data_IF_776954720103
#
_entry.id   IF_776954720103
#
_cell.length_a   1.000
_cell.length_b   1.000
_cell.length_c   1.000
_cell.angle_alpha   90.00
_cell.angle_beta   90.00
_cell.angle_gamma   90.00
#
_symmetry.space_group_name_H-M   'P 1'
#
loop_
_entity.id
_entity.type
_entity.pdbx_description
1 polymer ?
#
# COMPACT_ATOMS: atom_id res chain seq x y z
N UNK A 1 -9.04 -7.96 -7.20
CA UNK A 1 -9.04 -9.64 -6.55
C UNK A 1 -9.88 -9.32 -5.04
N UNK A 2 -10.89 -10.33 -4.83
CA UNK A 2 -10.82 -10.51 -3.69
C UNK A 2 -10.20 -10.52 -2.37
N UNK A 3 -10.18 -10.33 -1.06
CA UNK A 3 -8.82 -10.51 -0.29
C UNK A 3 -9.04 -11.92 -0.07
N UNK A 4 -9.84 -13.18 0.17
CA UNK A 4 -10.06 -14.97 0.44
C UNK A 4 -8.97 -14.85 -1.24
N UNK A 5 -8.87 -14.26 -2.01
CA UNK A 5 -7.91 -15.03 -3.24
C UNK A 5 -6.69 -14.88 -2.90
N UNK A 6 -6.55 -13.64 -2.72
CA UNK A 6 -4.95 -12.97 -2.17
C UNK A 6 -4.72 -13.58 -1.22
N UNK A 7 -5.33 -14.03 -0.27
CA UNK A 7 -5.03 -14.65 0.89
C UNK A 7 -4.97 -16.41 0.50
N UNK A 8 -5.49 -16.64 -0.36
CA UNK A 8 -5.15 -18.29 -1.16
C UNK A 8 -3.71 -18.25 -1.37
N UNK A 9 -3.06 -17.12 -2.19
CA UNK A 9 -2.05 -17.43 -2.97
C UNK A 9 -0.95 -17.08 -2.24
N UNK A 10 -1.35 -16.84 -1.07
CA UNK A 10 0.13 -16.59 -0.20
C UNK A 10 0.22 -17.29 1.29
N UNK A 11 -0.50 -18.21 1.28
CA UNK A 11 -0.98 -19.48 2.22
C UNK A 11 -0.10 -20.78 1.65
N UNK A 12 0.67 -20.88 2.65
CA UNK A 12 1.98 -22.37 2.99
C UNK A 12 0.23 -23.69 2.32
N UNK A 13 1.31 -24.11 1.63
CA UNK A 13 0.43 -25.83 1.08
C UNK A 13 0.32 -26.77 2.84
N UNK A 14 1.01 -26.58 3.66
CA UNK A 14 0.98 -27.07 4.58
C UNK A 14 -0.64 -26.86 5.50
N UNK A 15 -1.35 -25.15 5.22
CA UNK A 15 -2.14 -24.83 5.30
C UNK A 15 -3.51 -24.95 5.11
N UNK A 16 -3.34 -26.02 4.05
CA UNK A 16 -4.77 -26.44 3.19
C UNK A 16 -5.38 -27.60 4.44
N UNK A 17 -6.80 -27.89 4.07
CA UNK A 17 -7.33 -28.51 4.59
C UNK A 17 -6.53 -30.41 4.66
N UNK A 18 -6.52 -31.05 5.74
CA UNK A 18 -6.10 -32.23 6.00
C UNK A 18 -6.56 -32.87 6.95
N UNK A 19 -7.06 -34.12 7.09
CA UNK A 19 -7.47 -35.24 7.86
C UNK A 19 -6.60 -36.37 7.74
N UNK A 20 -5.45 -36.57 8.13
CA UNK A 20 -4.60 -37.55 8.42
C UNK A 20 -5.33 -38.23 9.44
N UNK A 21 -5.83 -37.84 10.75
CA UNK A 21 -7.01 -38.63 11.45
C UNK A 21 -8.20 -39.03 11.58
N UNK A 22 -8.23 -39.19 10.40
CA UNK A 22 -9.91 -39.14 9.75
C UNK A 22 -10.31 -40.47 10.41
N UNK A 23 -10.92 -40.59 11.47
CA UNK A 23 -11.36 -42.13 11.91
C UNK A 23 -12.86 -42.77 11.00
N UNK A 24 -13.13 -43.40 11.25
CA UNK A 24 -14.16 -44.43 10.74
C UNK A 24 -15.48 -43.53 10.75
N UNK A 25 -16.54 -43.17 9.66
CA UNK A 25 -17.51 -42.47 10.09
C UNK A 25 -18.67 -43.51 9.92
N UNK A 26 -19.89 -43.03 11.15
CA UNK A 26 -20.85 -43.75 10.42
C UNK A 26 -21.89 -43.84 9.73
N UNK A 27 -21.79 -42.71 8.62
CA UNK A 27 -22.33 -42.40 7.07
C UNK A 27 -21.33 -41.84 6.83
N UNK A 28 -21.38 -42.34 5.48
CA UNK A 28 -20.06 -41.99 3.95
C UNK A 28 -20.74 -40.60 3.90
N UNK A 29 -21.82 -39.50 4.03
CA UNK A 29 -22.66 -38.94 3.39
C UNK A 29 -22.44 -37.72 4.34
N UNK A 30 -22.43 -38.14 5.89
CA UNK A 30 -21.86 -37.19 7.12
C UNK A 30 -20.74 -36.28 6.94
N UNK A 31 -20.94 -34.87 7.17
CA UNK A 31 -19.85 -33.84 7.12
C UNK A 31 -19.30 -33.79 8.91
N UNK A 32 -19.26 -34.61 9.58
CA UNK A 32 -18.54 -34.80 10.86
C UNK A 32 -18.24 -33.37 11.43
N UNK A 33 -18.12 -33.03 12.90
CA UNK A 33 -18.57 -32.06 13.29
C UNK A 33 -16.98 -31.43 13.71
N UNK A 34 -15.72 -32.33 13.66
CA UNK A 34 -14.63 -31.98 13.60
C UNK A 34 -13.95 -31.75 12.34
N UNK A 35 -15.03 -32.04 11.29
CA UNK A 35 -14.00 -31.84 9.84
C UNK A 35 -14.76 -30.28 9.54
N UNK A 36 -15.95 -29.99 10.22
CA UNK A 36 -16.42 -28.96 9.82
C UNK A 36 -15.88 -27.61 10.48
N UNK A 37 -15.33 -27.96 11.91
CA UNK A 37 -14.58 -27.29 12.93
C UNK A 37 -12.84 -26.81 12.14
N UNK A 38 -12.48 -28.12 11.91
CA UNK A 38 -11.31 -28.17 10.83
C UNK A 38 -11.52 -26.56 10.25
N UNK A 39 -12.34 -26.85 9.34
CA UNK A 39 -12.52 -25.69 8.38
C UNK A 39 -13.33 -24.10 8.34
N UNK A 40 -13.24 -24.28 9.89
CA UNK A 40 -13.99 -23.03 10.61
C UNK A 40 -12.53 -22.13 11.12
N UNK A 41 -11.90 -23.52 11.69
CA UNK A 41 -10.90 -22.73 12.02
C UNK A 41 -10.02 -22.25 11.42
N UNK A 42 -9.35 -22.79 9.98
CA UNK A 42 -8.51 -22.62 8.99
C UNK A 42 -9.37 -21.23 8.33
N UNK A 43 -10.59 -21.26 8.30
CA UNK A 43 -11.01 -20.12 7.57
C UNK A 43 -10.64 -18.57 8.45
N UNK A 44 -10.79 -18.78 9.81
CA UNK A 44 -10.72 -17.45 10.59
C UNK A 44 -9.06 -17.23 11.07
N UNK A 45 -8.17 -18.39 10.69
CA UNK A 45 -6.64 -18.24 10.91
C UNK A 45 -6.13 -17.48 9.94
N UNK A 46 -6.71 -17.45 8.12
CA UNK A 46 -6.81 -16.49 7.35
C UNK A 46 -6.92 -14.96 7.39
N UNK A 47 -7.93 -15.06 8.32
CA UNK A 47 -8.30 -13.23 8.50
C UNK A 47 -7.51 -13.12 9.81
N UNK A 48 -6.58 -13.42 10.39
CA UNK A 48 -5.81 -13.25 11.62
C UNK A 48 -5.35 -12.13 11.93
N UNK A 49 -4.24 -12.06 10.76
CA UNK A 49 -3.31 -11.06 10.87
C UNK A 49 -3.87 -9.71 9.88
N UNK A 50 -4.10 -8.89 11.29
CA UNK A 50 -4.75 -7.72 11.07
C UNK A 50 -3.60 -6.71 9.64
N UNK A 51 -2.82 -7.04 9.82
CA UNK A 51 -1.79 -6.21 9.58
C UNK A 51 -1.38 -6.37 8.03
N UNK A 52 -1.43 -7.91 7.87
CA UNK A 52 -1.54 -8.34 6.62
C UNK A 52 -2.75 -7.66 5.89
N UNK A 53 -3.99 -7.90 6.63
CA UNK A 53 -5.55 -7.64 5.94
C UNK A 53 -5.13 -5.92 5.52
N UNK A 54 -4.56 -5.17 6.58
CA UNK A 54 -4.36 -3.90 6.57
C UNK A 54 -3.95 -3.21 5.50
N UNK A 55 -2.73 -3.82 5.22
CA UNK A 55 -2.06 -3.54 4.01
C UNK A 55 -2.34 -4.22 2.43
N UNK A 56 -3.34 -5.70 2.19
CA UNK A 56 -4.02 -5.84 1.06
C UNK A 56 -5.25 -4.62 0.82
N UNK A 57 -5.50 -4.43 1.81
CA UNK A 57 -6.71 -3.18 1.62
C UNK A 57 -6.43 -2.25 1.06
N UNK A 58 -4.92 -1.67 1.88
CA UNK A 58 -4.45 -0.36 0.99
C UNK A 58 -3.96 -0.28 -0.33
N UNK A 59 -3.41 -1.60 -0.75
CA UNK A 59 -2.74 -2.04 -1.88
C UNK A 59 -4.25 -1.99 -2.68
N UNK A 60 -5.09 -2.50 -2.21
CA UNK A 60 -6.31 -3.24 -3.12
C UNK A 60 -7.54 -1.45 -3.49
N UNK A 61 -7.42 -0.58 -1.71
CA UNK A 61 -7.71 0.31 -2.51
C UNK A 61 -7.18 1.75 -3.52
N UNK A 62 -6.54 1.96 -3.41
CA UNK A 62 -5.08 2.50 -3.88
C UNK A 62 -4.84 1.85 -5.79
N UNK A 63 -5.08 0.12 -5.99
CA UNK A 63 -4.33 0.37 -7.46
C UNK A 63 -5.62 1.09 -8.05
N UNK A 64 -5.00 1.09 -9.11
CA UNK A 64 -5.82 1.98 -10.61
C UNK A 64 -6.63 1.08 -11.56
N UNK A 65 -7.66 1.60 -11.68
CA UNK A 65 -8.40 0.93 -12.99
C UNK A 65 -7.74 0.81 -13.91
N UNK A 66 -8.37 -0.53 -14.93
CA UNK A 66 -7.49 -1.48 -15.80
C UNK A 66 -7.04 -0.48 -16.89
N UNK A 67 -7.97 0.56 -17.32
CA UNK A 67 -7.49 1.07 -18.43
C UNK A 67 -6.71 2.23 -18.45
N UNK A 68 -6.15 2.80 -16.71
CA UNK A 68 -5.76 3.82 -16.46
C UNK A 68 -4.16 3.67 -15.54
N UNK A 69 -3.19 3.88 -15.98
CA UNK A 69 -1.59 4.18 -16.21
C UNK A 69 -1.09 5.34 -15.85
N UNK A 70 -0.35 5.82 -14.72
CA UNK A 70 0.04 6.74 -14.76
C UNK A 70 1.14 6.93 -15.96
N UNK A 71 1.16 8.27 -16.36
CA UNK A 71 2.56 8.69 -17.89
C UNK A 71 3.46 9.42 -17.12
N UNK A 72 4.45 8.66 -16.73
CA UNK A 72 5.93 9.36 -15.66
C UNK A 72 5.73 11.09 -16.67
N UNK A 73 7.24 11.56 -16.41
CA UNK A 73 7.46 12.61 -16.95
C UNK A 73 8.07 11.96 -18.54
N UNK A 74 8.31 13.15 -19.55
CA UNK A 74 9.45 12.54 -20.52
C UNK A 74 10.81 12.36 -20.16
N UNK A 75 11.56 13.26 -19.43
CA UNK A 75 12.63 12.80 -18.60
C UNK A 75 12.62 12.89 -17.26
N UNK A 76 13.36 11.95 -16.68
CA UNK A 76 13.48 11.87 -15.15
C UNK A 76 13.67 12.89 -14.66
N UNK A 77 13.28 13.28 -13.18
CA UNK A 77 13.45 14.52 -12.93
C UNK A 77 14.26 13.75 -11.82
N UNK A 78 15.35 15.11 -11.66
CA UNK A 78 16.44 14.65 -10.57
C UNK A 78 16.23 15.27 -9.32
N UNK A 79 16.58 14.70 -7.94
CA UNK A 79 16.58 15.10 -7.19
C UNK A 79 17.08 16.71 -6.21
N UNK A 80 18.13 16.81 -7.24
CA UNK A 80 18.57 18.17 -7.66
C UNK A 80 17.46 19.03 -7.91
N UNK A 81 16.99 18.80 -9.23
CA UNK A 81 16.44 19.34 -9.82
C UNK A 81 14.87 19.59 -9.36
N UNK A 82 14.32 18.95 -8.61
CA UNK A 82 13.16 18.68 -7.59
C UNK A 82 13.24 19.97 -6.87
N UNK A 83 14.37 20.21 -5.72
CA UNK A 83 14.45 20.48 -4.94
C UNK A 83 14.23 21.75 -5.56
N UNK A 84 15.65 22.02 -6.58
CA UNK A 84 15.40 23.50 -7.01
C UNK A 84 14.12 24.57 -7.35
N UNK A 85 13.25 23.43 -8.12
CA UNK A 85 12.60 23.51 -8.51
C UNK A 85 11.31 24.21 -7.03
N UNK A 86 11.15 23.52 -6.14
CA UNK A 86 10.24 23.43 -5.42
C UNK A 86 10.50 24.85 -4.20
N UNK A 87 12.29 24.94 -4.34
CA UNK A 87 12.65 26.45 -3.86
C UNK A 87 12.39 27.30 -4.47
N UNK A 88 12.00 27.48 -5.71
CA UNK A 88 11.58 28.61 -6.56
C UNK A 88 10.25 28.94 -6.08
N UNK A 89 9.66 27.91 -5.59
CA UNK A 89 8.31 28.45 -5.47
C UNK A 89 7.34 27.37 -6.37
N UNK A 90 7.60 26.60 -6.39
CA UNK A 90 6.81 25.09 -7.43
C UNK A 90 6.29 24.44 -6.50
N UNK A 91 4.49 23.90 -6.71
CA UNK A 91 4.20 22.87 -6.20
C UNK A 91 3.95 22.35 -6.66
N UNK A 92 3.50 20.92 -5.48
CA UNK A 92 3.29 19.39 -6.08
C UNK A 92 1.80 19.63 -6.59
N UNK A 93 1.64 18.88 -6.99
CA UNK A 93 0.05 18.01 -7.46
C UNK A 93 -0.45 16.75 -7.52
N UNK A 94 -1.40 16.02 -7.51
CA UNK A 94 -1.66 14.66 -7.59
C UNK A 94 -1.64 14.88 -9.07
N UNK A 95 -1.28 13.51 -9.96
CA UNK A 95 -1.17 13.33 -11.23
C UNK A 95 -2.53 12.78 -11.49
N UNK A 96 -3.50 12.74 -12.54
CA UNK A 96 -4.74 12.34 -12.76
C UNK A 96 -5.48 11.02 -12.64
N UNK A 97 -4.66 10.11 -12.28
CA UNK A 97 -4.77 8.83 -12.35
C UNK A 97 -4.25 8.21 -10.61
N UNK A 98 -3.41 9.14 -9.64
CA UNK A 98 -2.67 8.91 -8.74
C UNK A 98 -3.93 8.80 -7.66
N UNK A 99 -3.83 7.80 -6.84
CA UNK A 99 -4.49 6.94 -5.42
C UNK A 99 -3.67 7.03 -4.71
N UNK A 100 -3.38 7.80 -3.71
CA UNK A 100 -2.76 7.98 -2.21
C UNK A 100 -3.20 7.58 -1.31
N UNK A 101 -2.50 6.17 -0.63
CA UNK A 101 -3.64 6.42 0.87
C UNK A 101 -2.56 6.32 2.33
N UNK A 102 -2.98 6.39 3.48
CA UNK A 102 -1.30 5.70 3.83
C UNK A 102 -1.90 4.98 5.53
N UNK A 103 -1.43 4.56 5.52
CA UNK A 103 -1.76 3.51 7.33
C UNK A 103 -0.53 3.83 8.48
N UNK A 104 -1.07 4.33 9.75
CA UNK A 104 -0.25 4.79 10.94
C UNK A 104 0.17 3.55 11.65
N UNK A 105 1.12 3.16 12.14
CA UNK A 105 1.35 1.83 12.94
C UNK A 105 1.65 2.13 14.23
N UNK A 106 1.29 1.56 15.37
CA UNK A 106 1.47 2.25 17.01
C UNK A 106 2.98 2.27 17.36
N UNK A 107 4.06 1.74 16.42
CA UNK A 107 5.00 2.29 16.32
C UNK A 107 6.09 3.64 16.01
N UNK A 108 4.59 4.38 15.46
CA UNK A 108 5.03 5.68 14.85
C UNK A 108 5.22 5.67 13.36
N UNK A 109 5.67 4.16 12.77
CA UNK A 109 5.85 4.25 11.00
C UNK A 109 4.81 4.59 10.66
N UNK A 110 4.94 4.12 9.68
CA UNK A 110 3.73 4.60 8.18
C UNK A 110 3.81 3.35 7.09
N UNK A 111 2.82 3.03 6.80
CA UNK A 111 2.62 2.43 5.35
C UNK A 111 2.21 3.26 4.05
N UNK A 112 2.86 4.31 3.36
CA UNK A 112 2.03 4.58 2.25
C UNK A 112 1.58 3.70 0.80
N UNK A 113 0.86 3.81 0.69
CA UNK A 113 0.00 3.42 -0.75
C UNK A 113 -0.02 3.83 -1.82
N UNK A 114 0.61 3.73 -2.63
CA UNK A 114 1.13 4.18 -4.07
C UNK A 114 0.48 3.75 -5.04
N UNK A 115 -0.81 4.19 -5.97
CA UNK A 115 -1.13 3.45 -7.08
C UNK A 115 -1.34 2.02 -6.86
N UNK A 116 -1.47 1.35 -5.68
CA UNK A 116 -1.69 -0.09 -5.33
C UNK A 116 -0.21 -0.64 -4.67
N UNK A 117 0.95 0.11 -4.88
CA UNK A 117 2.08 -0.12 -4.15
C UNK A 117 2.66 0.16 -2.88
N UNK A 118 2.52 -0.81 -2.31
CA UNK A 118 3.09 -0.53 -0.85
C UNK A 118 4.42 0.16 -0.50
N UNK A 119 5.23 1.31 0.38
CA UNK A 119 6.31 2.28 0.50
C UNK A 119 6.12 1.91 2.30
N UNK A 120 6.87 1.35 2.79
CA UNK A 120 7.19 1.92 4.57
C UNK A 120 7.98 2.61 4.89
N UNK A 121 7.22 3.29 5.64
CA UNK A 121 8.07 4.82 6.06
C UNK A 121 8.80 4.65 7.46
N UNK A 122 9.89 4.81 8.07
CA UNK A 122 10.36 4.35 9.32
C UNK A 122 9.43 5.84 9.98
N UNK A 123 9.62 5.22 11.49
CA UNK A 123 9.06 7.07 11.99
C UNK A 123 9.47 8.01 11.57
N UNK A 124 10.97 7.81 11.97
CA UNK A 124 11.49 9.45 11.48
C UNK A 124 11.01 10.31 10.41
N UNK A 125 10.02 9.39 9.57
CA UNK A 125 9.99 10.16 7.94
C UNK A 125 8.63 9.73 7.62
N UNK A 126 7.78 9.42 8.24
CA UNK A 126 5.99 8.78 8.81
C UNK A 126 5.14 9.88 7.90
N UNK A 127 5.67 10.95 8.88
CA UNK A 127 4.83 12.59 8.71
C UNK A 127 5.23 12.53 6.66
N UNK A 128 5.53 11.78 5.77
CA UNK A 128 5.91 12.22 4.49
C UNK A 128 4.60 11.42 4.05
N UNK A 129 4.26 10.44 4.33
CA UNK A 129 2.92 9.88 3.74
C UNK A 129 1.52 11.32 4.41
N UNK A 130 1.43 11.87 5.16
CA UNK A 130 0.59 13.38 5.58
C UNK A 130 0.46 13.75 4.06
N UNK A 131 2.28 13.96 4.31
CA UNK A 131 2.73 15.32 3.25
C UNK A 131 1.81 15.04 1.90
N UNK A 132 2.00 14.16 1.65
CA UNK A 132 1.71 14.04 -0.31
C UNK A 132 0.48 13.15 -0.15
N UNK A 133 -0.58 13.11 0.91
CA UNK A 133 -2.03 12.53 0.93
C UNK A 133 -2.55 13.37 1.61
N UNK A 134 -2.75 14.79 2.00
CA UNK A 134 -3.49 15.71 2.61
C UNK A 134 -4.19 16.67 1.94
N UNK A 135 -3.65 16.52 0.34
CA UNK A 135 -3.93 17.71 -0.81
C UNK A 135 -3.92 17.39 -1.66
N UNK A 136 -4.85 17.91 -2.85
CA UNK A 136 -4.81 17.57 -4.78
C UNK A 136 -3.52 18.12 -4.70
N UNK A 137 -3.25 19.39 -4.22
CA UNK A 137 -2.18 20.36 -4.98
C UNK A 137 -1.42 21.11 -3.06
N UNK A 138 0.13 20.34 -2.96
CA UNK A 138 0.33 20.44 -2.33
C UNK A 138 1.38 21.56 -2.70
N UNK A 139 1.56 22.72 -1.29
CA UNK A 139 1.73 24.12 -1.73
C UNK A 139 3.91 23.92 -1.47
N UNK A 140 4.66 24.40 -2.01
CA UNK A 140 5.93 24.54 -2.06
C UNK A 140 5.99 24.71 -0.45
N UNK A 141 5.75 26.27 0.44
CA UNK A 141 5.89 26.07 1.65
C UNK A 141 5.76 24.58 2.77
N UNK A 142 4.59 23.77 2.17
CA UNK A 142 4.41 22.56 2.97
C UNK A 142 5.60 21.55 2.93
N UNK A 143 6.22 21.87 1.56
CA UNK A 143 7.33 21.07 1.17
C UNK A 143 8.87 21.33 1.59
N UNK A 144 9.37 22.15 1.42
CA UNK A 144 10.62 23.02 1.71
C UNK A 144 11.08 22.36 2.77
N UNK A 145 10.52 22.75 3.86
CA UNK A 145 11.22 22.50 5.08
C UNK A 145 11.43 20.56 5.37
N UNK A 146 11.11 20.20 4.43
CA UNK A 146 11.40 18.63 4.60
C UNK A 146 12.50 18.21 3.59
N UNK A 147 12.54 19.07 2.74
CA UNK A 147 14.03 18.67 1.63
C UNK A 147 15.50 18.37 1.98
N UNK A 148 15.76 18.86 3.00
CA UNK A 148 17.09 18.08 3.47
C UNK A 148 16.91 16.49 4.25
N UNK A 149 16.00 16.31 4.07
CA UNK A 149 15.73 14.50 4.58
C UNK A 149 15.54 14.29 3.22
N UNK A 150 16.96 13.20 3.39
CA UNK A 150 16.84 12.30 2.23
C UNK A 150 16.12 11.56 1.60
N UNK A 151 15.81 10.64 2.77
CA UNK A 151 14.30 9.57 2.66
C UNK A 151 12.99 10.37 1.67
N UNK A 152 12.71 11.28 2.56
CA UNK A 152 11.34 12.15 2.35
C UNK A 152 11.87 12.76 0.44
N UNK A 153 12.77 13.05 0.86
CA UNK A 153 13.45 13.89 -1.07
C UNK A 153 13.46 12.45 -2.14
N UNK A 154 13.72 10.97 -1.29
CA UNK A 154 13.81 10.18 -2.69
C UNK A 154 12.20 9.26 -2.77
N UNK A 155 11.66 10.02 -1.74
CA UNK A 155 10.17 9.37 -1.73
C UNK A 155 9.48 10.41 -2.70
N UNK A 156 9.58 11.92 -2.79
CA UNK A 156 9.27 13.25 -3.62
C UNK A 156 9.29 12.73 -4.95
N UNK A 157 10.80 12.59 -5.07
CA UNK A 157 11.36 11.88 -6.36
C UNK A 157 10.60 10.75 -7.47
N UNK A 158 10.55 9.76 -6.37
CA UNK A 158 9.96 8.47 -7.16
C UNK A 158 8.59 9.09 -7.33
N UNK A 159 7.45 9.54 -6.66
CA UNK A 159 6.35 9.59 -6.71
C UNK A 159 6.17 10.66 -7.91
N UNK A 160 7.07 11.83 -8.17
CA UNK A 160 7.06 12.40 -9.50
C UNK A 160 7.63 11.43 -11.07
N UNK A 161 8.51 10.69 -10.46
CA UNK A 161 8.76 10.20 -11.79
C UNK A 161 8.09 9.06 -12.17
N UNK A 162 7.21 8.53 -10.95
CA UNK A 162 5.93 7.63 -11.21
C UNK A 162 5.09 8.09 -11.54
N UNK A 163 4.89 9.37 -11.77
CA UNK A 163 3.94 10.08 -12.64
C UNK A 163 2.32 9.94 -11.85
N UNK A 164 2.65 10.26 -10.55
CA UNK A 164 1.93 9.89 -9.05
C UNK A 164 2.16 11.40 -8.73
N UNK A 165 2.86 12.43 -8.45
CA UNK A 165 2.57 13.89 -8.58
C UNK A 165 3.37 14.61 -9.76
N UNK A 166 2.72 15.61 -9.54
CA UNK A 166 3.72 16.68 -10.64
C UNK A 166 3.92 17.85 -10.48
N UNK A 167 4.84 18.37 -10.81
CA UNK A 167 5.73 19.94 -10.54
C UNK A 167 4.27 20.62 -11.38
N UNK A 168 3.86 21.44 -10.48
CA UNK A 168 3.04 22.57 -10.79
C UNK A 168 3.52 23.85 -10.53
N UNK A 169 3.35 24.48 -11.79
CA UNK A 169 3.64 26.19 -11.79
C UNK A 169 2.98 26.82 -10.57
N UNK A 170 3.30 28.06 -10.02
CA UNK A 170 2.61 28.94 -9.52
C UNK A 170 1.13 29.29 -9.65
#
# INVERSE_FOLDING_TARGET
ANFLQHAVETLDSDARYSDPDLSPVDHPGALQEDARQKVRNLLQDLVRDDAAIDRWFGEFMTRPDRDREAVPPESPVTASELVARLRAGHSLRRGPVARLAFIEHDDDSATLFANGEPIDLAPDHAHAARLVTGREKIPHDDLVPHLDDDAVRSLLVSLVNDGLLELSAR
#
